data_IF_079297295685
#
_entry.id   IF_079297295685
#
_cell.length_a   1.000
_cell.length_b   1.000
_cell.length_c   1.000
_cell.angle_alpha   90.00
_cell.angle_beta   90.00
_cell.angle_gamma   90.00
#
_symmetry.space_group_name_H-M   'P 1'
#
loop_
_entity.id
_entity.type
_entity.pdbx_description
1 polymer ?
#
# COMPACT_ATOMS: atom_id res chain seq x y z
N UNK A 1 -11.55 -18.92 41.66
CA UNK A 1 -9.85 -18.33 41.52
C UNK A 1 -9.69 -17.81 40.25
N UNK A 2 -10.00 -18.89 39.52
CA UNK A 2 -8.97 -18.75 38.21
C UNK A 2 -9.84 -17.44 37.11
N UNK A 3 -10.88 -17.45 37.39
CA UNK A 3 -11.57 -15.87 36.62
C UNK A 3 -11.26 -15.35 37.03
N UNK A 4 -10.51 -14.76 38.49
CA UNK A 4 -10.13 -13.78 39.40
C UNK A 4 -8.42 -13.65 38.94
N UNK A 5 -7.93 -14.49 38.72
CA UNK A 5 -6.29 -14.69 38.01
C UNK A 5 -6.27 -13.83 36.57
N UNK A 6 -7.27 -14.28 36.28
CA UNK A 6 -7.23 -14.15 34.49
C UNK A 6 -7.32 -12.94 34.34
N UNK A 7 -8.54 -11.84 35.38
CA UNK A 7 -8.92 -10.49 35.12
C UNK A 7 -7.60 -9.69 35.80
N UNK A 8 -7.00 -10.14 36.78
CA UNK A 8 -5.50 -9.55 37.18
C UNK A 8 -4.46 -9.90 36.68
N UNK A 9 -4.34 -10.93 35.52
CA UNK A 9 -3.29 -11.10 34.83
C UNK A 9 -3.73 -9.64 33.12
N UNK A 10 -4.92 -9.87 33.12
CA UNK A 10 -5.11 -8.82 31.90
C UNK A 10 -4.95 -7.64 32.40
N UNK A 11 -5.28 -6.96 33.73
CA UNK A 11 -5.49 -5.84 34.48
C UNK A 11 -3.85 -5.78 34.32
N UNK A 12 -3.07 -6.36 34.50
CA UNK A 12 -1.14 -6.67 34.78
C UNK A 12 -1.32 -6.14 33.36
N UNK A 13 -1.30 -6.86 31.97
CA UNK A 13 -1.08 -6.62 31.03
C UNK A 13 -1.36 -4.82 30.11
N UNK A 14 -2.63 -4.70 30.99
CA UNK A 14 -3.09 -3.26 30.55
C UNK A 14 -2.50 -2.08 31.11
N UNK A 15 -2.04 -2.17 32.12
CA UNK A 15 -1.26 -1.33 32.92
C UNK A 15 0.45 -1.93 31.89
N UNK A 16 0.86 -2.56 31.46
CA UNK A 16 1.94 -2.83 31.01
C UNK A 16 1.85 -2.03 29.99
N UNK A 17 0.72 -1.93 29.25
CA UNK A 17 0.52 -1.14 27.96
C UNK A 17 0.69 0.37 28.08
N UNK A 18 0.09 0.64 28.96
CA UNK A 18 -0.02 2.14 29.16
C UNK A 18 1.02 2.49 29.61
N UNK A 19 2.26 2.02 30.41
CA UNK A 19 3.66 2.07 30.75
C UNK A 19 4.36 2.48 29.54
N UNK A 20 4.22 1.32 28.55
CA UNK A 20 5.33 1.28 26.81
C UNK A 20 4.24 2.93 26.76
N UNK A 21 3.18 2.80 26.27
CA UNK A 21 2.46 4.02 25.75
C UNK A 21 3.12 5.45 26.51
N UNK A 22 3.67 5.16 27.76
CA UNK A 22 4.48 6.74 28.44
C UNK A 22 5.71 6.48 27.81
N UNK A 23 6.57 6.64 26.95
CA UNK A 23 7.41 6.47 26.22
C UNK A 23 8.19 7.72 25.35
N UNK A 24 8.58 8.79 25.94
CA UNK A 24 8.75 9.90 25.54
C UNK A 24 7.76 10.72 24.30
N UNK A 25 7.83 11.94 24.69
CA UNK A 25 6.95 12.69 23.98
C UNK A 25 7.29 12.79 22.41
N UNK A 26 6.92 11.57 21.79
CA UNK A 26 7.06 11.12 20.49
C UNK A 26 6.37 12.65 19.73
N UNK A 27 7.10 13.05 18.37
CA UNK A 27 6.55 14.02 17.74
C UNK A 27 5.36 13.68 16.81
N UNK A 28 4.23 14.53 17.21
CA UNK A 28 2.60 14.01 16.05
C UNK A 28 3.60 14.37 14.38
N UNK A 29 4.22 15.13 14.20
CA UNK A 29 4.55 15.60 12.97
C UNK A 29 5.60 14.40 12.27
N UNK A 30 5.89 13.59 12.88
CA UNK A 30 6.80 12.50 12.00
C UNK A 30 5.17 11.74 11.34
N UNK A 31 4.57 11.71 12.50
CA UNK A 31 3.05 11.15 11.98
C UNK A 31 2.76 11.40 10.99
N UNK A 32 2.32 12.36 11.04
CA UNK A 32 2.22 13.28 9.79
C UNK A 32 2.25 13.24 8.27
N UNK A 33 4.42 13.00 8.44
CA UNK A 33 5.23 13.34 7.24
C UNK A 33 4.67 11.43 7.10
N UNK A 34 4.63 10.77 7.78
CA UNK A 34 4.47 9.05 6.99
C UNK A 34 3.08 9.06 6.18
N UNK A 35 2.59 9.83 7.18
CA UNK A 35 0.92 9.38 6.51
C UNK A 35 0.35 10.24 5.53
N UNK A 36 1.23 11.22 5.18
CA UNK A 36 1.16 12.36 3.82
C UNK A 36 1.67 11.41 2.31
N UNK A 37 2.77 11.33 2.68
CA UNK A 37 3.71 9.75 1.80
C UNK A 37 2.67 8.87 1.93
N UNK A 38 2.21 8.42 3.01
CA UNK A 38 1.59 6.91 2.48
C UNK A 38 -0.09 7.00 1.60
N UNK A 39 -0.15 8.24 1.87
CA UNK A 39 -1.56 8.95 1.25
C UNK A 39 -1.24 9.57 -0.57
N UNK A 40 0.20 9.95 -0.66
CA UNK A 40 0.65 10.21 -1.93
C UNK A 40 0.59 8.77 -2.73
N UNK A 41 1.49 7.97 -2.31
CA UNK A 41 1.17 6.51 -2.97
C UNK A 41 0.51 5.60 -2.98
N UNK A 42 -0.89 5.85 -2.59
CA UNK A 42 -1.98 4.89 -2.78
C UNK A 42 -2.34 5.11 -3.61
N UNK A 43 -2.62 6.13 -4.72
CA UNK A 43 -2.81 5.96 -5.92
C UNK A 43 -2.07 6.27 -6.90
N UNK A 44 -0.79 6.20 -6.82
CA UNK A 44 0.72 6.03 -7.48
C UNK A 44 0.34 5.13 -8.76
N UNK A 45 1.05 5.49 -9.91
CA UNK A 45 1.02 4.22 -10.72
C UNK A 45 2.16 4.09 -11.50
N UNK A 46 2.50 3.30 -12.31
CA UNK A 46 3.60 3.24 -13.44
C UNK A 46 3.29 3.61 -14.69
N UNK A 47 1.98 3.15 -15.10
CA UNK A 47 1.63 3.66 -16.52
C UNK A 47 0.84 4.93 -16.04
N UNK A 48 1.09 5.92 -17.14
CA UNK A 48 0.22 7.44 -16.95
C UNK A 48 -0.63 7.12 -17.92
N UNK A 49 -2.30 6.94 -17.72
CA UNK A 49 -3.59 6.79 -18.58
C UNK A 49 -3.33 7.72 -19.95
N UNK A 50 -3.56 9.48 -19.23
CA UNK A 50 -3.35 9.72 -20.41
C UNK A 50 -2.49 10.00 -21.58
N UNK A 51 -0.95 9.81 -20.97
CA UNK A 51 0.08 9.57 -22.12
C UNK A 51 -0.71 8.31 -22.79
N UNK A 52 -0.60 6.91 -21.81
CA UNK A 52 -1.18 5.55 -22.85
C UNK A 52 -2.23 6.33 -23.75
N UNK A 53 -3.07 6.91 -23.78
CA UNK A 53 -4.45 6.83 -24.49
C UNK A 53 -3.86 7.96 -25.60
N UNK A 54 -3.06 9.16 -25.18
CA UNK A 54 -2.23 9.94 -26.11
C UNK A 54 -1.73 8.84 -27.75
N UNK A 55 -1.16 8.15 -26.69
CA UNK A 55 0.24 7.44 -27.71
C UNK A 55 -0.76 6.38 -28.57
N UNK A 56 -1.71 6.05 -28.27
CA UNK A 56 -2.57 5.05 -28.82
C UNK A 56 -3.65 5.58 -29.87
N UNK A 57 -3.52 7.03 -29.54
CA UNK A 57 -4.72 7.78 -30.72
C UNK A 57 -3.61 8.00 -31.59
N UNK A 58 -2.24 8.83 -31.39
CA UNK A 58 -1.50 8.65 -32.30
C UNK A 58 -1.23 7.48 -33.38
N UNK A 59 -1.27 6.40 -32.89
CA UNK A 59 -0.76 4.87 -33.32
C UNK A 59 -2.17 4.53 -34.18
N UNK A 60 -3.16 5.13 -33.85
CA UNK A 60 -4.35 4.97 -34.84
C UNK A 60 -4.72 5.67 -35.65
N UNK A 61 -4.69 6.73 -34.91
CA UNK A 61 -5.14 8.23 -36.25
C UNK A 61 -4.14 8.40 -36.76
N UNK A 62 -2.92 9.16 -36.48
CA UNK A 62 -2.12 9.85 -37.08
C UNK A 62 -1.35 8.76 -37.57
N UNK A 63 -0.61 8.16 -37.60
CA UNK A 63 -0.09 6.46 -38.42
C UNK A 63 -0.92 6.15 -38.85
N UNK A 64 -2.12 5.97 -38.81
CA UNK A 64 -3.20 5.78 -39.11
C UNK A 64 -3.34 3.87 -39.47
N UNK A 65 -3.12 3.24 -38.09
CA UNK A 65 -3.12 2.30 -37.66
C UNK A 65 -4.39 1.70 -37.92
N UNK A 66 -5.45 2.25 -38.04
CA UNK A 66 -6.69 1.79 -38.61
C UNK A 66 -7.07 1.70 -39.53
N UNK A 67 -6.18 1.71 -40.86
CA UNK A 67 -6.20 1.50 -42.27
C UNK A 67 -6.35 -0.41 -42.49
N UNK A 68 -4.79 -0.62 -41.31
CA UNK A 68 -5.03 -2.13 -41.42
C UNK A 68 -6.55 -2.78 -40.90
N UNK A 69 -7.56 -2.26 -40.25
CA UNK A 69 -8.84 -2.90 -40.19
C UNK A 69 -9.80 -3.21 -41.32
N UNK A 70 -9.43 -2.58 -42.55
CA UNK A 70 -10.26 -2.48 -43.66
C UNK A 70 -9.76 -3.78 -44.36
N UNK A 71 -10.59 -4.20 -45.27
CA UNK A 71 -10.66 -5.66 -45.74
C UNK A 71 -9.83 -5.21 -46.77
N UNK A 72 -9.40 -4.64 -47.78
CA UNK A 72 -8.80 -3.76 -48.89
C UNK A 72 -7.19 -4.46 -48.33
N UNK A 73 -6.81 -5.36 -49.13
CA UNK A 73 -5.44 -5.56 -49.17
C UNK A 73 -4.67 -4.82 -49.99
N UNK A 74 -4.69 -3.58 -50.66
CA UNK A 74 -4.20 -3.17 -51.59
C UNK A 74 -3.55 -1.75 -50.82
N UNK A 75 -2.55 -2.18 -50.16
CA UNK A 75 -1.11 -1.55 -50.23
C UNK A 75 -0.54 -0.59 -50.75
N UNK A 76 -1.46 0.08 -51.95
CA UNK A 76 -0.90 0.58 -53.19
C UNK A 76 -1.52 1.58 -53.51
N UNK A 77 -1.74 3.02 -53.09
CA UNK A 77 -2.25 4.31 -54.21
C UNK A 77 -3.10 5.26 -53.01
N UNK A 78 -2.14 6.36 -53.11
CA UNK A 78 -3.16 7.99 -53.27
C UNK A 78 -3.48 8.34 -51.37
N UNK A 79 -2.83 8.97 -51.32
CA UNK A 79 -2.71 9.88 -49.84
C UNK A 79 -3.57 10.92 -49.91
N UNK A 80 -5.19 10.67 -49.95
CA UNK A 80 -6.21 11.74 -50.46
C UNK A 80 -7.18 10.89 -50.93
N UNK A 81 -7.89 9.87 -50.48
CA UNK A 81 -9.45 9.28 -49.71
C UNK A 81 -9.42 8.32 -49.51
N UNK A 82 -9.30 7.74 -48.87
CA UNK A 82 -9.33 6.15 -48.04
C UNK A 82 -10.87 6.43 -47.05
N UNK A 83 -11.76 6.20 -48.00
CA UNK A 83 -12.71 6.34 -46.97
C UNK A 83 -13.26 4.20 -47.22
N UNK A 84 -12.42 3.88 -46.27
CA UNK A 84 -12.55 2.47 -45.61
C UNK A 84 -14.60 2.16 -45.96
N UNK A 85 -14.95 1.21 -46.52
CA UNK A 85 -15.91 0.90 -47.13
C UNK A 85 -16.79 -0.27 -46.38
N UNK A 86 -15.65 -0.67 -45.87
CA UNK A 86 -16.35 -1.63 -44.89
C UNK A 86 -15.03 -2.82 -43.89
N UNK A 87 -15.01 -1.56 -42.63
CA UNK A 87 -14.15 -2.34 -41.62
C UNK A 87 -15.16 -3.51 -40.91
N UNK A 88 -14.07 -4.45 -40.82
CA UNK A 88 -14.82 -5.71 -40.13
C UNK A 88 -14.56 -5.26 -38.50
N UNK A 89 -15.77 -5.02 -37.59
CA UNK A 89 -15.79 -5.01 -35.96
C UNK A 89 -14.49 -5.48 -35.28
N UNK A 90 -14.17 -7.14 -35.71
CA UNK A 90 -13.38 -7.76 -34.89
C UNK A 90 -12.11 -7.43 -35.47
N UNK A 91 -11.41 -7.19 -36.48
CA UNK A 91 -10.21 -7.06 -37.11
C UNK A 91 -9.77 -5.27 -36.46
N UNK A 92 -10.89 -4.55 -36.15
CA UNK A 92 -11.05 -3.13 -36.15
C UNK A 92 -10.25 -3.34 -34.36
N UNK A 93 -11.29 -4.46 -33.46
CA UNK A 93 -10.96 -4.88 -31.91
C UNK A 93 -9.58 -5.45 -31.77
N UNK A 94 -9.08 -6.31 -32.61
CA UNK A 94 -7.88 -6.47 -32.61
C UNK A 94 -6.39 -5.68 -33.27
N UNK A 95 -7.01 -4.98 -34.09
CA UNK A 95 -5.32 -3.70 -33.97
C UNK A 95 -5.78 -2.67 -33.00
N UNK A 96 -7.04 -2.30 -32.72
CA UNK A 96 -6.86 -1.48 -31.29
C UNK A 96 -6.43 -2.36 -29.78
N UNK A 97 -6.52 -3.31 -29.61
CA UNK A 97 -6.04 -4.30 -28.59
C UNK A 97 -4.10 -4.82 -28.53
N UNK A 98 -3.63 -5.15 -29.78
CA UNK A 98 -2.47 -4.73 -29.93
C UNK A 98 -1.92 -3.35 -29.87
N UNK A 99 -2.44 -2.25 -30.14
CA UNK A 99 -1.77 -1.01 -29.64
C UNK A 99 -2.15 -0.75 -28.85
N UNK A 100 -3.27 -1.07 -28.14
CA UNK A 100 -2.96 -0.46 -26.16
C UNK A 100 -2.15 -1.68 -25.50
N UNK A 101 -1.89 -2.78 -26.16
CA UNK A 101 -0.88 -3.94 -24.79
C UNK A 101 0.40 -3.50 -25.52
N UNK A 102 0.97 -2.98 -26.53
CA UNK A 102 1.89 -2.72 -27.43
C UNK A 102 2.26 -1.38 -26.31
N UNK A 103 1.88 -0.26 -26.27
CA UNK A 103 2.03 0.99 -25.97
C UNK A 103 2.39 0.66 -24.18
N UNK A 104 1.04 -0.32 -24.01
CA UNK A 104 1.34 -0.29 -22.05
C UNK A 104 2.47 -0.85 -21.29
N UNK A 105 3.15 -2.22 -22.77
CA UNK A 105 4.60 -2.79 -22.20
C UNK A 105 5.12 -1.91 -22.30
N UNK A 106 5.34 -0.87 -23.42
CA UNK A 106 6.56 0.13 -23.73
C UNK A 106 6.69 0.66 -22.83
N UNK A 107 5.71 1.22 -22.34
CA UNK A 107 5.57 2.62 -21.01
C UNK A 107 5.72 1.69 -19.53
N UNK A 108 5.28 0.58 -19.55
CA UNK A 108 5.75 -0.08 -18.10
C UNK A 108 7.28 -0.56 -18.49
N UNK A 109 8.06 -0.82 -19.27
CA UNK A 109 9.68 -1.08 -19.74
C UNK A 109 9.77 -0.10 -19.50
N UNK A 110 9.73 0.97 -19.73
CA UNK A 110 10.66 2.46 -19.71
C UNK A 110 10.74 3.07 -18.35
N UNK A 111 8.94 2.85 -17.73
CA UNK A 111 9.58 3.22 -15.93
C UNK A 111 9.84 2.11 -15.32
N UNK A 112 10.00 1.02 -15.49
CA UNK A 112 11.02 0.01 -14.67
C UNK A 112 12.38 0.03 -14.83
N UNK A 113 12.74 -0.06 -15.93
CA UNK A 113 14.20 0.23 -16.82
C UNK A 113 15.24 1.42 -16.64
N UNK A 114 14.22 2.39 -16.57
CA UNK A 114 14.59 3.98 -16.59
C UNK A 114 14.16 4.31 -15.69
N UNK A 115 13.02 5.08 -15.25
CA UNK A 115 12.43 5.81 -14.43
C UNK A 115 12.71 5.19 -13.04
N UNK A 116 12.07 4.36 -12.42
CA UNK A 116 12.56 3.71 -11.28
C UNK A 116 13.99 3.54 -11.12
N UNK A 117 15.05 3.26 -11.93
CA UNK A 117 16.39 3.03 -11.77
C UNK A 117 16.71 3.99 -11.59
N UNK A 118 16.60 5.08 -12.27
CA UNK A 118 17.66 6.57 -12.46
C UNK A 118 17.12 7.69 -11.86
N UNK A 119 15.73 7.59 -11.73
CA UNK A 119 15.02 8.74 -11.39
C UNK A 119 14.44 9.07 -10.05
N UNK A 120 13.33 8.18 -9.68
CA UNK A 120 12.84 7.44 -8.73
C UNK A 120 11.76 6.25 -7.95
N UNK A 121 12.64 5.78 -7.20
CA UNK A 121 11.59 4.99 -6.85
C UNK A 121 11.12 5.47 -4.98
N UNK A 122 9.65 5.48 -5.25
CA UNK A 122 8.58 5.83 -4.45
C UNK A 122 8.65 5.36 -3.41
N UNK A 123 8.78 4.06 -3.54
CA UNK A 123 8.12 2.96 -2.45
C UNK A 123 9.49 2.69 -1.78
N UNK A 124 10.71 2.81 -2.03
CA UNK A 124 11.49 2.70 -1.18
C UNK A 124 11.84 4.03 -0.60
N UNK A 125 11.79 5.02 -0.86
CA UNK A 125 11.87 6.24 -0.53
C UNK A 125 10.76 6.41 0.76
N UNK A 126 9.61 5.72 0.75
CA UNK A 126 8.40 5.46 1.87
C UNK A 126 9.03 4.83 2.81
N UNK A 127 9.78 3.12 2.82
CA UNK A 127 10.36 2.99 3.56
C UNK A 127 11.48 3.67 4.68
N UNK A 128 12.60 3.69 3.73
CA UNK A 128 13.39 5.00 4.39
C UNK A 128 12.72 5.98 5.36
N UNK A 129 11.98 6.62 4.70
CA UNK A 129 11.35 8.00 5.65
C UNK A 129 10.81 7.53 7.05
N UNK A 130 10.02 6.30 6.59
CA UNK A 130 9.75 4.86 7.94
C UNK A 130 11.01 4.95 9.14
N UNK A 131 11.83 4.58 8.35
CA UNK A 131 13.02 4.76 9.30
C UNK A 131 13.54 5.56 10.04
N UNK A 132 13.72 6.90 9.07
CA UNK A 132 14.33 8.00 9.22
C UNK A 132 13.18 8.52 10.52
N UNK A 133 12.14 8.33 10.66
CA UNK A 133 10.89 9.24 11.20
C UNK A 133 10.99 8.39 12.57
N UNK A 134 11.34 6.73 12.88
CA UNK A 134 11.33 6.08 13.52
C UNK A 134 9.61 5.62 13.61
N UNK A 135 8.84 5.49 12.64
CA UNK A 135 7.62 4.94 12.66
C UNK A 135 7.24 3.68 12.14
N UNK A 136 7.12 2.72 12.69
CA UNK A 136 6.29 1.44 12.17
C UNK A 136 5.03 1.73 11.33
N UNK A 137 4.81 0.83 10.28
CA UNK A 137 3.51 1.22 9.64
C UNK A 137 2.58 -0.20 9.24
N UNK A 138 1.57 -0.75 10.41
CA UNK A 138 0.71 -1.84 10.34
C UNK A 138 -0.27 -2.15 9.75
N UNK A 139 -0.10 -2.39 9.00
CA UNK A 139 -1.33 -2.68 7.54
C UNK A 139 -1.84 -4.66 7.41
N UNK A 140 -3.51 -4.23 7.55
CA UNK A 140 -4.14 -5.37 7.80
C UNK A 140 -5.12 -4.94 6.61
N UNK A 141 -4.96 -5.89 5.44
CA UNK A 141 -5.65 -6.22 3.83
C UNK A 141 -6.77 -7.22 4.09
N UNK A 142 -6.53 -8.29 5.16
CA UNK A 142 -7.41 -8.88 5.71
C UNK A 142 -7.65 -8.95 7.35
N UNK A 143 -8.37 -9.93 7.62
CA UNK A 143 -8.53 -10.07 9.15
C UNK A 143 -7.25 -10.95 9.93
N UNK A 144 -6.76 -11.85 9.11
CA UNK A 144 -5.25 -12.62 9.45
C UNK A 144 -4.46 -12.46 8.83
N UNK A 145 -4.11 -11.51 8.00
CA UNK A 145 -2.83 -11.17 7.10
C UNK A 145 -3.17 -9.40 6.47
N UNK A 146 -1.59 -9.07 6.53
CA UNK A 146 -1.44 -8.19 6.34
C UNK A 146 -0.06 -8.08 6.25
N UNK A 147 0.80 -6.43 6.36
CA UNK A 147 2.23 -6.58 5.75
C UNK A 147 2.33 -5.12 7.06
N UNK A 148 3.75 -5.32 7.53
CA UNK A 148 4.26 -4.87 9.01
C UNK A 148 5.60 -3.99 7.83
N UNK A 149 5.44 -2.99 7.82
CA UNK A 149 6.91 -2.30 7.87
C UNK A 149 7.50 -1.49 8.58
N UNK A 150 9.13 -1.88 9.21
CA UNK A 150 9.67 -1.98 10.35
C UNK A 150 10.47 -0.35 10.00
N UNK A 151 10.20 0.54 10.96
CA UNK A 151 10.83 1.99 10.71
C UNK A 151 11.27 2.28 11.91
N UNK A 152 11.76 1.37 12.76
CA UNK A 152 12.46 1.57 13.82
C UNK A 152 13.78 2.13 13.47
N UNK A 153 14.09 3.55 14.43
CA UNK A 153 15.28 4.48 13.46
C UNK A 153 16.57 3.39 14.50
N UNK A 154 17.77 3.49 13.99
CA UNK A 154 18.85 2.86 14.44
C UNK A 154 19.63 3.89 15.10
N UNK A 155 19.19 4.97 14.97
CA UNK A 155 20.15 6.30 15.64
C UNK A 155 19.55 6.54 16.60
N UNK A 156 18.83 5.73 17.34
CA UNK A 156 17.60 6.27 18.82
C UNK A 156 17.19 7.60 18.57
N UNK A 157 17.59 8.80 18.26
CA UNK A 157 16.93 9.91 18.18
C UNK A 157 16.74 10.43 16.72
N UNK A 158 15.50 10.66 16.66
CA UNK A 158 15.09 11.43 14.65
C UNK A 158 14.64 12.72 14.73
N UNK A 159 14.25 13.35 15.52
CA UNK A 159 14.09 14.92 15.79
C UNK A 159 15.35 15.62 16.03
N UNK A 160 16.18 15.39 15.04
CA UNK A 160 17.67 16.34 15.10
C UNK A 160 17.75 17.49 14.05
N UNK A 161 18.63 17.68 14.79
CA UNK A 161 19.31 19.37 13.67
C UNK A 161 19.81 18.50 12.30
N UNK A 162 19.78 19.33 11.44
CA UNK A 162 20.25 18.95 10.17
C UNK A 162 22.24 18.68 9.97
N UNK A 163 22.40 19.04 11.17
CA UNK A 163 23.92 18.63 11.14
C UNK A 163 23.71 17.35 12.14
N UNK A 164 23.67 17.14 12.58
CA UNK A 164 22.94 15.45 12.86
C UNK A 164 22.15 14.49 11.91
N UNK A 165 21.94 14.99 11.54
CA UNK A 165 20.87 13.94 10.30
C UNK A 165 22.32 13.96 9.67
N UNK A 166 22.69 14.76 9.16
CA UNK A 166 23.93 14.45 8.17
C UNK A 166 24.47 13.29 8.86
N UNK A 167 24.85 13.58 9.68
CA UNK A 167 25.99 12.62 10.60
C UNK A 167 25.32 11.32 11.22
N UNK A 168 24.10 11.19 11.57
CA UNK A 168 23.50 9.77 11.66
C UNK A 168 23.66 9.02 10.26
N UNK A 169 22.89 10.06 8.91
CA UNK A 169 23.53 9.19 7.69
C UNK A 169 25.08 8.91 7.13
N UNK A 170 25.98 9.79 7.51
CA UNK A 170 27.36 9.46 7.34
C UNK A 170 27.53 8.27 8.31
N UNK A 171 27.43 7.80 9.59
CA UNK A 171 27.67 6.91 10.58
C UNK A 171 27.18 5.38 9.83
N UNK A 172 25.17 5.70 9.39
CA UNK A 172 24.72 4.92 8.40
C UNK A 172 25.57 3.95 7.06
N UNK A 173 25.98 5.25 6.29
CA UNK A 173 26.61 4.85 5.02
C UNK A 173 28.04 3.60 5.35
N UNK A 174 28.70 4.39 6.76
CA UNK A 174 29.77 3.77 7.10
C UNK A 174 29.72 2.30 8.23
N UNK A 175 28.72 2.12 8.05
CA UNK A 175 28.06 0.96 8.93
C UNK A 175 28.71 1.32 10.50
N UNK A 176 28.92 2.40 11.02
CA UNK A 176 28.77 2.62 12.34
C UNK A 176 27.37 2.91 13.74
N UNK A 177 26.50 2.62 12.77
CA UNK A 177 25.38 2.71 13.24
C UNK A 177 24.63 0.91 13.43
N UNK A 178 23.61 1.13 13.82
CA UNK A 178 22.63 -0.74 13.77
C UNK A 178 21.78 -0.58 12.62
N UNK A 179 21.68 -1.67 12.23
CA UNK A 179 20.90 -2.34 11.02
C UNK A 179 19.14 -1.92 11.35
N UNK A 180 18.91 -1.58 10.17
CA UNK A 180 17.43 -1.00 10.02
C UNK A 180 16.31 -2.06 9.94
N UNK A 181 16.63 -3.28 10.01
CA UNK A 181 15.80 -4.76 9.99
C UNK A 181 14.97 -4.79 11.53
N UNK A 182 14.25 -5.60 11.62
CA UNK A 182 13.40 -6.10 12.58
C UNK A 182 14.31 -6.83 13.86
N UNK A 183 15.18 -7.89 12.67
CA UNK A 183 16.13 -9.08 13.47
C UNK A 183 17.83 -8.25 13.74
N UNK A 184 18.31 -8.42 14.89
CA UNK A 184 19.64 -7.67 15.45
C UNK A 184 20.59 -8.06 13.85
N UNK A 185 21.48 -7.36 13.38
CA UNK A 185 21.90 -7.92 12.09
C UNK A 185 21.30 -7.78 10.82
N UNK A 186 20.28 -7.69 10.93
CA UNK A 186 19.45 -7.65 9.31
C UNK A 186 19.19 -6.46 9.30
N UNK A 187 18.82 -6.37 7.66
CA UNK A 187 18.40 -4.73 6.83
C UNK A 187 17.16 -5.22 6.27
N UNK A 188 16.34 -6.16 6.79
CA UNK A 188 15.21 -6.99 6.41
C UNK A 188 13.62 -5.58 7.21
N UNK A 189 12.93 -4.69 5.95
CA UNK A 189 12.26 -3.67 6.93
C UNK A 189 10.91 -4.34 6.49
N UNK A 190 10.92 -5.10 5.89
CA UNK A 190 9.10 -5.26 4.99
C UNK A 190 8.67 -6.79 5.56
N UNK A 191 7.55 -7.05 5.81
CA UNK A 191 7.90 -8.18 6.49
C UNK A 191 5.84 -8.77 6.04
N UNK A 192 5.69 -9.48 5.76
CA UNK A 192 3.96 -10.26 5.67
C UNK A 192 3.60 -10.85 6.85
N UNK A 193 2.49 -10.19 7.37
CA UNK A 193 2.33 -11.21 8.31
C UNK A 193 0.57 -11.95 8.26
N UNK A 194 1.09 -12.90 9.46
CA UNK A 194 -0.52 -13.76 9.67
C UNK A 194 -0.28 -13.83 10.95
N UNK A 195 -1.68 -13.16 11.42
CA UNK A 195 -1.93 -13.07 12.96
C UNK A 195 -2.93 -14.02 13.21
N UNK A 196 -3.24 -14.97 14.05
CA UNK A 196 -4.11 -15.40 14.59
C UNK A 196 -5.17 -14.88 15.41
N UNK A 197 -6.25 -15.93 15.53
CA UNK A 197 -7.66 -15.00 15.73
C UNK A 197 -7.71 -14.49 17.13
N UNK A 198 -6.32 -14.91 17.99
CA UNK A 198 -6.65 -14.64 19.57
C UNK A 198 -6.59 -13.49 19.40
N UNK A 199 -5.04 -13.07 18.85
CA UNK A 199 -4.31 -11.74 18.82
C UNK A 199 -5.94 -10.65 17.70
N UNK A 200 -6.14 -11.12 16.33
CA UNK A 200 -7.57 -10.15 15.61
C UNK A 200 -8.57 -10.39 16.53
N UNK A 201 -8.55 -10.97 17.66
CA UNK A 201 -10.08 -10.72 18.72
C UNK A 201 -9.44 -9.53 19.77
N UNK A 202 -8.27 -9.40 20.15
CA UNK A 202 -8.31 -8.39 21.20
C UNK A 202 -8.24 -7.24 20.51
N UNK A 203 -6.96 -7.32 18.91
CA UNK A 203 -7.18 -5.90 18.59
C UNK A 203 -8.44 -5.45 18.13
N UNK A 204 -9.23 -6.03 17.46
CA UNK A 204 -10.42 -5.85 17.30
C UNK A 204 -11.29 -5.14 18.55
N UNK A 205 -11.07 -5.99 19.60
CA UNK A 205 -11.71 -5.31 20.96
C UNK A 205 -11.01 -3.73 21.50
N UNK A 206 -9.94 -3.70 21.26
CA UNK A 206 -9.24 -2.59 21.15
C UNK A 206 -9.31 -1.65 19.69
N UNK A 207 -9.95 -1.59 18.72
CA UNK A 207 -10.16 -1.02 17.87
C UNK A 207 -11.56 -0.39 17.72
N UNK A 208 -12.82 -1.70 18.40
CA UNK A 208 -13.95 -0.72 19.00
C UNK A 208 -14.07 0.10 19.68
N UNK A 209 -13.36 -0.02 20.71
CA UNK A 209 -13.04 0.77 22.06
C UNK A 209 -12.68 2.41 21.30
N UNK A 210 -11.61 2.53 20.48
CA UNK A 210 -11.21 3.39 19.86
C UNK A 210 -12.18 4.05 18.93
N UNK A 211 -13.07 3.22 17.76
CA UNK A 211 -14.05 3.81 17.31
C UNK A 211 -15.38 4.45 17.87
N UNK A 212 -15.46 3.79 18.98
CA UNK A 212 -16.81 3.69 19.88
C UNK A 212 -16.51 6.03 20.48
N UNK A 213 -15.13 6.11 20.64
CA UNK A 213 -14.83 7.65 20.88
C UNK A 213 -15.03 8.31 19.44
N UNK A 214 -14.78 7.95 18.30
CA UNK A 214 -14.89 8.85 17.25
C UNK A 214 -16.57 9.70 16.63
N UNK A 215 -17.26 9.48 17.48
CA UNK A 215 -18.79 9.67 17.33
C UNK A 215 -19.15 11.41 17.09
N UNK A 216 -19.91 11.70 16.67
CA UNK A 216 -20.60 13.61 16.63
C UNK A 216 -20.90 13.42 18.08
N UNK A 217 -20.36 14.83 18.44
CA UNK A 217 -19.97 15.82 19.50
C UNK A 217 -21.07 16.80 19.89
N UNK A 218 -21.63 16.70 21.06
CA UNK A 218 -22.96 17.42 21.08
C UNK A 218 -22.56 18.41 22.01
N UNK A 219 -21.85 18.96 23.29
CA UNK A 219 -21.33 20.04 23.54
C UNK A 219 -19.48 20.09 23.79
N UNK A 220 -19.37 21.28 23.89
CA UNK A 220 -18.35 21.88 24.23
C UNK A 220 -17.63 20.85 25.13
N UNK A 221 -17.65 21.24 26.73
CA UNK A 221 -17.42 20.32 27.89
C UNK A 221 -16.70 18.98 27.53
N UNK A 222 -17.99 18.37 26.60
CA UNK A 222 -17.89 17.07 26.31
C UNK A 222 -16.60 16.55 25.49
N UNK A 223 -16.38 17.68 24.63
CA UNK A 223 -15.45 17.40 23.90
C UNK A 223 -13.76 17.57 24.06
N UNK A 224 -13.73 18.26 25.25
CA UNK A 224 -12.16 18.33 26.23
C UNK A 224 -12.23 16.57 26.79
N UNK A 225 -13.31 16.23 27.12
CA UNK A 225 -13.01 14.76 28.01
C UNK A 225 -13.00 13.71 27.32
N UNK A 226 -13.93 13.72 26.05
CA UNK A 226 -13.84 12.39 24.49
C UNK A 226 -12.48 12.57 24.02
N UNK A 227 -12.01 13.73 24.16
CA UNK A 227 -10.52 13.82 23.22
C UNK A 227 -9.22 12.66 23.87
N UNK A 228 -9.51 13.14 24.80
CA UNK A 228 -8.62 12.36 26.59
C UNK A 228 -8.95 10.91 26.45
N UNK A 229 -10.27 10.53 26.28
CA UNK A 229 -10.50 9.20 26.27
C UNK A 229 -10.10 8.61 24.98
N UNK A 230 -10.40 9.59 23.69
CA UNK A 230 -9.88 8.77 22.37
C UNK A 230 -8.04 8.73 22.43
N UNK A 231 -7.59 9.70 22.84
CA UNK A 231 -5.76 9.91 23.31
C UNK A 231 -5.48 8.35 23.87
N UNK A 232 -6.01 8.52 25.09
CA UNK A 232 -5.86 7.41 25.87
C UNK A 232 -6.28 5.75 24.84
N UNK A 233 -7.65 5.40 24.38
CA UNK A 233 -7.84 4.99 23.50
C UNK A 233 -6.91 4.19 22.09
N UNK A 234 -6.16 5.69 21.38
CA UNK A 234 -5.05 5.67 20.28
C UNK A 234 -3.82 5.10 21.02
N UNK A 235 -3.62 5.46 22.83
CA UNK A 235 -1.89 5.20 23.53
C UNK A 235 -2.15 3.43 23.36
N UNK A 236 -3.20 3.35 24.17
CA UNK A 236 -3.54 1.86 24.86
C UNK A 236 -3.37 0.67 23.40
N UNK A 237 -3.64 1.12 22.42
CA UNK A 237 -3.81 0.39 20.73
C UNK A 237 -2.12 0.48 20.05
N UNK A 238 -1.59 1.46 20.64
CA UNK A 238 -0.22 1.41 19.71
C UNK A 238 0.56 0.93 21.14
N UNK A 239 0.16 0.95 22.16
CA UNK A 239 1.15 0.34 23.68
C UNK A 239 1.33 -1.32 23.12
N UNK A 240 -0.23 -2.14 22.99
CA UNK A 240 -0.66 -3.32 22.60
C UNK A 240 0.02 -3.66 21.23
N UNK A 241 0.41 -2.93 20.24
CA UNK A 241 1.30 -2.78 19.03
C UNK A 241 2.23 -3.08 19.10
N UNK A 242 3.22 -2.23 19.53
CA UNK A 242 4.76 -2.16 19.98
C UNK A 242 4.93 -3.47 21.36
N UNK A 243 4.11 -3.61 21.97
CA UNK A 243 4.10 -4.99 22.96
C UNK A 243 4.18 -6.20 22.04
N UNK A 244 3.57 -6.24 21.07
CA UNK A 244 3.35 -7.29 20.14
C UNK A 244 4.57 -7.64 19.09
N UNK A 245 5.13 -6.03 18.61
CA UNK A 245 6.25 -6.30 17.58
C UNK A 245 7.72 -6.77 18.53
N UNK A 246 7.88 -6.12 19.85
CA UNK A 246 8.74 -6.46 21.15
C UNK A 246 9.25 -7.85 21.73
N UNK A 247 7.89 -8.43 20.79
CA UNK A 247 7.66 -10.21 21.54
C UNK A 247 7.55 -10.20 22.64
N UNK A 248 7.17 -8.87 23.82
CA UNK A 248 6.58 -8.67 24.66
C UNK A 248 5.55 -9.47 25.74
N UNK A 249 4.70 -9.77 24.75
CA UNK A 249 3.57 -10.80 24.60
C UNK A 249 3.78 -11.92 24.84
N UNK A 250 3.97 -12.76 25.98
CA UNK A 250 3.98 -14.45 25.92
C UNK A 250 2.85 -14.82 25.45
N UNK A 251 1.40 -14.12 25.72
CA UNK A 251 0.50 -14.60 24.86
C UNK A 251 -0.02 -14.75 23.40
N UNK A 252 0.70 -13.91 22.69
CA UNK A 252 1.13 -13.67 21.49
C UNK A 252 2.18 -13.61 20.41
N UNK A 253 3.21 -14.78 20.58
CA UNK A 253 4.39 -14.71 20.19
C UNK A 253 4.27 -14.93 18.96
N UNK A 254 5.22 -14.13 18.01
CA UNK A 254 5.50 -14.75 16.75
C UNK A 254 6.82 -15.32 16.13
N UNK A 255 6.94 -15.99 14.88
CA UNK A 255 7.90 -16.72 14.54
C UNK A 255 8.52 -15.92 12.98
N UNK A 256 9.56 -15.47 13.06
CA UNK A 256 9.86 -15.00 12.25
C UNK A 256 10.59 -15.76 10.97
N UNK A 257 10.25 -15.68 9.81
CA UNK A 257 10.83 -17.10 8.66
C UNK A 257 10.55 -16.45 7.03
N UNK A 258 11.59 -17.10 6.80
CA UNK A 258 11.89 -16.74 5.47
C UNK A 258 10.57 -17.61 4.30
N UNK A 259 10.05 -17.29 3.44
CA UNK A 259 9.37 -18.17 2.64
C UNK A 259 9.97 -18.68 1.45
N UNK A 260 9.79 -19.61 1.41
CA UNK A 260 10.58 -20.65 0.42
C UNK A 260 10.03 -20.61 -1.05
N UNK A 261 10.83 -20.94 -1.68
CA UNK A 261 10.93 -20.58 -3.76
C UNK A 261 9.81 -20.71 -3.97
N UNK A 262 9.15 -22.07 -3.46
CA UNK A 262 7.99 -22.67 -4.54
C UNK A 262 6.88 -21.97 -3.19
N UNK A 263 6.89 -21.43 -2.25
CA UNK A 263 5.92 -20.53 -1.21
C UNK A 263 6.00 -19.42 -2.12
N UNK A 264 6.56 -18.29 -2.55
CA UNK A 264 6.38 -16.97 -3.20
C UNK A 264 5.81 -17.56 -4.74
N UNK A 265 6.74 -18.55 -5.10
CA UNK A 265 6.18 -18.73 -6.83
C UNK A 265 4.85 -18.91 -6.97
N UNK A 266 3.70 -20.17 -5.93
CA UNK A 266 2.61 -20.49 -5.91
C UNK A 266 1.49 -19.31 -4.87
N UNK A 267 2.26 -18.34 -4.38
CA UNK A 267 1.90 -17.77 -3.07
C UNK A 267 0.81 -18.46 -2.25
N UNK A 268 1.51 -19.33 -2.01
CA UNK A 268 0.63 -20.78 -1.04
C UNK A 268 1.82 -20.96 -0.12
N UNK A 269 1.76 -21.17 1.35
CA UNK A 269 2.50 -21.04 2.55
C UNK A 269 2.45 -22.81 2.91
N UNK A 270 2.94 -23.65 2.35
CA UNK A 270 3.16 -24.85 3.36
C UNK A 270 3.51 -24.49 4.63
N UNK A 271 2.25 -24.99 5.07
CA UNK A 271 1.84 -25.23 6.50
C UNK A 271 2.93 -26.05 7.12
N UNK A 272 3.73 -25.73 7.76
CA UNK A 272 4.66 -26.52 8.53
C UNK A 272 3.95 -26.29 10.41
N UNK A 273 3.71 -27.42 10.35
CA UNK A 273 2.65 -27.63 11.53
C UNK A 273 3.69 -27.37 12.71
N UNK A 274 3.53 -26.32 13.48
CA UNK A 274 4.26 -26.10 14.57
C UNK A 274 3.94 -26.47 16.05
N UNK A 275 4.47 -27.16 16.73
CA UNK A 275 4.31 -27.94 18.15
C UNK A 275 2.95 -27.22 18.94
N UNK A 276 3.07 -26.22 18.89
CA UNK A 276 1.73 -24.74 19.25
C UNK A 276 0.49 -25.39 18.13
N UNK A 277 0.90 -25.67 17.11
CA UNK A 277 -0.56 -26.00 16.44
C UNK A 277 -1.27 -27.73 17.48
N UNK A 278 -0.62 -28.28 18.15
CA UNK A 278 -0.48 -29.25 18.67
C UNK A 278 -1.67 -29.12 19.78
N UNK A 279 -1.50 -28.00 20.59
CA UNK A 279 -2.22 -26.79 21.36
C UNK A 279 -3.56 -26.41 20.73
N UNK A 280 -3.84 -26.23 19.66
CA UNK A 280 -5.08 -25.97 18.73
C UNK A 280 -4.69 -24.13 18.70
N UNK A 281 -3.31 -23.73 18.64
CA UNK A 281 -3.35 -22.17 18.87
C UNK A 281 -2.25 -21.84 18.02
N UNK A 282 -2.67 -21.55 16.77
CA UNK A 282 -1.83 -21.13 15.35
C UNK A 282 -0.93 -20.05 16.10
N UNK A 283 0.14 -20.26 15.71
CA UNK A 283 0.99 -19.07 15.62
C UNK A 283 1.26 -17.69 14.96
N UNK A 284 1.20 -17.12 14.95
CA UNK A 284 1.85 -15.68 14.03
C UNK A 284 2.97 -16.00 13.83
N UNK A 285 2.82 -15.52 12.27
CA UNK A 285 4.50 -15.45 11.43
C UNK A 285 4.36 -14.25 11.09
N UNK A 286 5.81 -14.05 10.95
CA UNK A 286 5.77 -12.79 10.21
C UNK A 286 6.67 -13.10 8.98
N UNK A 287 6.95 -12.98 8.01
CA UNK A 287 7.60 -13.46 6.79
C UNK A 287 8.39 -12.26 6.00
N UNK A 288 9.88 -11.99 6.15
CA UNK A 288 10.98 -11.43 5.27
C UNK A 288 9.98 -11.25 3.67
N UNK A 289 10.16 -9.93 3.40
CA UNK A 289 9.39 -9.40 2.26
C UNK A 289 10.13 -8.49 0.95
N UNK A 290 11.44 -9.30 0.28
CA UNK A 290 12.19 -8.76 -0.19
C UNK A 290 11.15 -8.15 -1.31
N UNK A 291 10.48 -9.04 -2.25
CA UNK A 291 9.64 -8.31 -3.02
C UNK A 291 9.04 -6.68 -2.92
N UNK A 292 8.54 -6.31 -1.59
CA UNK A 292 7.90 -5.24 -1.03
C UNK A 292 6.13 -5.11 -1.84
N UNK A 293 5.60 -6.83 -1.64
CA UNK A 293 4.35 -7.03 -1.91
C UNK A 293 3.17 -6.56 -1.05
N UNK A 294 3.42 -5.82 -0.15
CA UNK A 294 2.58 -4.63 0.62
C UNK A 294 1.87 -3.43 -0.81
N UNK A 295 2.66 -3.39 -2.05
CA UNK A 295 2.35 -2.80 -2.85
C UNK A 295 0.93 -2.80 -3.71
N UNK A 296 0.70 -4.28 -3.29
CA UNK A 296 -0.23 -4.49 -3.60
C UNK A 296 -1.63 -3.83 -3.11
N UNK A 297 -1.72 -3.74 -1.73
CA UNK A 297 -2.56 -2.94 -1.39
C UNK A 297 -2.70 -1.60 -2.03
N UNK A 298 -1.66 -0.83 -3.07
CA UNK A 298 -1.37 0.44 -3.70
C UNK A 298 -2.10 0.17 -5.27
N UNK A 299 -1.97 1.27 -5.91
CA UNK A 299 -2.38 0.87 -7.78
C UNK A 299 -1.46 0.73 -7.99
N UNK A 300 0.17 0.79 -7.75
CA UNK A 300 1.65 0.44 -8.49
C UNK A 300 1.70 -1.03 -7.95
N UNK A 301 1.17 -2.14 -7.34
CA UNK A 301 1.28 -3.43 -7.23
C UNK A 301 -0.04 -4.13 -8.19
N UNK A 302 -1.10 -3.78 -7.98
CA UNK A 302 -2.08 -4.10 -9.06
C UNK A 302 -1.82 -3.14 -10.07
N UNK A 303 -0.98 -3.05 -10.86
CA UNK A 303 -0.74 -2.27 -12.11
C UNK A 303 -1.57 -3.02 -13.56
N UNK A 304 -1.25 -4.41 -13.28
CA UNK A 304 -1.90 -5.10 -14.25
C UNK A 304 -3.07 -4.80 -14.56
N UNK A 305 -3.71 -5.35 -13.35
CA UNK A 305 -5.66 -5.57 -13.53
C UNK A 305 -5.87 -3.90 -13.58
N UNK A 306 -5.00 -2.95 -13.29
CA UNK A 306 -5.77 -1.09 -14.17
C UNK A 306 -5.01 -0.99 -15.35
N UNK A 307 -4.25 -1.87 -15.82
CA UNK A 307 -3.96 -1.49 -17.19
C UNK A 307 -5.36 -2.57 -18.13
N UNK A 308 -5.07 -3.55 -18.02
CA UNK A 308 -6.48 -4.43 -18.29
C UNK A 308 -8.10 -3.70 -18.04
N UNK A 309 -8.14 -3.28 -16.61
CA UNK A 309 -8.91 -2.50 -16.72
C UNK A 309 -9.30 -1.26 -18.13
N UNK A 310 -8.74 -0.37 -17.87
CA UNK A 310 -8.47 0.70 -18.54
C UNK A 310 -9.00 0.23 -20.47
N UNK A 311 -7.84 -0.82 -20.39
CA UNK A 311 -7.93 -1.56 -21.78
C UNK A 311 -9.37 -2.32 -22.65
N UNK A 312 -10.28 -2.88 -21.43
CA UNK A 312 -11.61 -3.56 -21.87
C UNK A 312 -12.59 -2.34 -21.77
N UNK A 313 -12.52 -1.60 -20.69
CA UNK A 313 -13.05 -0.03 -20.95
C UNK A 313 -12.99 0.89 -22.51
N UNK A 314 -11.97 0.75 -23.03
CA UNK A 314 -11.87 1.70 -24.31
C UNK A 314 -12.23 0.79 -25.55
N UNK A 315 -11.96 -0.09 -25.07
CA UNK A 315 -12.28 -1.50 -26.16
C UNK A 315 -14.20 -1.89 -26.38
N UNK A 316 -14.44 -1.42 -25.37
CA UNK A 316 -16.29 -2.09 -24.85
C UNK A 316 -16.75 -0.32 -25.45
N UNK A 317 -16.21 0.61 -25.27
CA UNK A 317 -16.70 2.02 -25.77
C UNK A 317 -16.14 2.26 -27.50
N UNK A 318 -15.25 1.74 -27.93
CA UNK A 318 -14.56 1.51 -29.14
C UNK A 318 -15.62 0.36 -29.99
N UNK A 319 -16.71 -0.57 -29.61
CA UNK A 319 -17.43 -1.61 -30.13
C UNK A 319 -18.68 -0.52 -30.09
N UNK A 320 -18.94 0.23 -29.42
CA UNK A 320 -20.28 0.59 -28.77
C UNK A 320 -20.62 1.91 -30.40
N UNK A 321 -19.50 2.74 -29.93
CA UNK A 321 -19.50 4.35 -30.74
C UNK A 321 -18.66 4.11 -32.04
N UNK A 322 -18.10 3.31 -32.46
CA UNK A 322 -17.13 2.64 -33.34
C UNK A 322 -16.20 4.39 -33.56
N UNK A 323 -15.59 4.96 -32.90
CA UNK A 323 -15.00 5.81 -32.91
C UNK A 323 -13.72 5.99 -32.04
N UNK A 324 -12.41 5.90 -31.83
CA UNK A 324 -11.69 5.62 -31.13
C UNK A 324 -11.06 6.98 -29.78
N UNK A 325 -11.34 8.06 -30.65
CA UNK A 325 -11.24 9.37 -30.13
C UNK A 325 -12.44 9.38 -29.14
N UNK A 326 -13.58 9.21 -29.31
CA UNK A 326 -14.48 9.10 -28.08
C UNK A 326 -14.43 8.02 -27.20
N UNK A 327 -13.86 6.92 -27.58
CA UNK A 327 -13.23 5.72 -26.27
C UNK A 327 -12.14 6.19 -25.64
N UNK A 328 -11.28 6.93 -26.29
CA UNK A 328 -10.14 7.38 -25.38
C UNK A 328 -10.64 8.47 -24.02
N UNK A 329 -11.23 9.75 -24.45
CA UNK A 329 -11.76 10.56 -23.95
C UNK A 329 -12.87 9.38 -22.70
N UNK A 330 -13.90 8.82 -22.71
CA UNK A 330 -14.74 8.17 -22.36
C UNK A 330 -13.92 7.35 -21.20
N UNK A 331 -12.39 6.36 -21.37
CA UNK A 331 -11.88 5.98 -21.07
C UNK A 331 -11.01 6.64 -19.73
N UNK A 332 -10.27 7.81 -20.48
CA UNK A 332 -10.00 8.58 -19.26
C UNK A 332 -10.87 9.35 -18.26
N UNK A 333 -12.21 9.64 -18.87
CA UNK A 333 -13.29 9.92 -17.62
C UNK A 333 -13.46 8.85 -16.54
N UNK A 334 -13.63 7.84 -16.84
CA UNK A 334 -13.71 7.17 -15.98
C UNK A 334 -12.76 6.26 -15.13
N UNK A 335 -11.04 6.68 -15.88
CA UNK A 335 -10.24 5.98 -14.93
C UNK A 335 -9.90 7.52 -14.08
N UNK A 336 -10.13 8.73 -14.30
CA UNK A 336 -10.43 9.95 -13.31
C UNK A 336 -11.12 10.06 -12.76
N UNK A 337 -12.47 9.52 -12.94
CA UNK A 337 -13.59 8.97 -11.25
C UNK A 337 -13.06 8.21 -10.66
N UNK A 338 -12.46 6.74 -11.35
CA UNK A 338 -11.96 5.94 -10.35
C UNK A 338 -10.79 6.35 -9.35
N UNK A 339 -9.76 6.83 -9.54
CA UNK A 339 -8.83 7.27 -9.10
C UNK A 339 -9.07 8.36 -8.02
N UNK A 340 -9.91 9.68 -8.48
CA UNK A 340 -10.44 10.12 -7.39
C UNK A 340 -11.73 9.87 -6.52
N UNK A 341 -11.95 8.54 -6.88
CA UNK A 341 -12.61 7.66 -5.48
C UNK A 341 -11.69 6.79 -4.81
N UNK A 342 -10.79 6.21 -5.10
CA UNK A 342 -9.81 5.53 -4.35
C UNK A 342 -8.91 6.60 -3.47
N UNK A 343 -8.79 7.74 -4.02
CA UNK A 343 -7.85 8.89 -3.03
C UNK A 343 -9.03 9.26 -2.26
N UNK A 344 -10.56 9.30 -2.30
CA UNK A 344 -11.38 9.85 -1.45
C UNK A 344 -11.23 8.73 -0.30
N UNK A 345 -11.46 7.80 -0.60
CA UNK A 345 -11.15 6.34 0.19
C UNK A 345 -10.57 6.77 1.29
N UNK A 346 -8.99 6.29 0.58
CA UNK A 346 -7.63 6.28 0.92
C UNK A 346 -7.34 6.92 2.16
N UNK A 347 -7.88 8.65 1.56
CA UNK A 347 -7.67 10.03 2.75
C UNK A 347 -8.41 9.38 3.84
N UNK A 348 -10.00 9.24 3.54
CA UNK A 348 -10.91 8.60 4.66
C UNK A 348 -10.67 7.76 5.55
N UNK A 349 -10.03 6.99 4.88
CA UNK A 349 -9.48 5.45 5.70
C UNK A 349 -8.16 5.67 7.04
N UNK A 350 -7.12 6.49 6.05
CA UNK A 350 -6.41 6.87 6.82
C UNK A 350 -6.55 7.79 7.77
N UNK A 351 -7.20 8.49 7.77
CA UNK A 351 -7.60 9.91 9.19
C UNK A 351 -8.18 9.43 10.21
N UNK A 352 -9.06 8.46 9.84
CA UNK A 352 -9.59 7.39 10.72
C UNK A 352 -9.17 6.65 11.67
N UNK A 353 -7.99 6.44 11.26
CA UNK A 353 -6.81 5.12 11.63
C UNK A 353 -6.24 5.87 12.40
N UNK A 354 -5.72 6.90 11.73
CA UNK A 354 -4.17 7.02 12.65
C UNK A 354 -4.67 8.56 13.23
N UNK A 355 -5.76 8.84 13.78
CA UNK A 355 -6.32 9.87 14.44
C UNK A 355 -6.01 11.65 12.86
N UNK A 356 -5.24 11.17 12.03
CA UNK A 356 -5.24 12.63 11.83
C UNK A 356 -6.36 13.38 11.02
N UNK A 357 -6.18 14.64 10.94
CA UNK A 357 -7.40 15.18 10.53
C UNK A 357 -7.08 15.10 8.95
N UNK A 358 -8.22 14.92 8.18
CA UNK A 358 -8.13 14.88 6.42
C UNK A 358 -7.23 16.26 5.99
N UNK A 359 -7.62 17.49 6.53
CA UNK A 359 -7.29 18.40 6.11
C UNK A 359 -5.55 18.65 5.99
N UNK A 360 -4.91 18.15 6.91
CA UNK A 360 -3.08 17.70 6.70
C UNK A 360 -2.98 16.73 5.85
N UNK A 361 -3.70 15.98 5.58
CA UNK A 361 -3.30 14.69 4.06
C UNK A 361 -3.93 15.36 3.00
N UNK A 362 -2.30 15.73 2.44
CA UNK A 362 -2.59 16.02 1.04
C UNK A 362 -2.55 15.31 -0.23
#
# INVERSE_FOLDING_TARGET
VEKIRYQEFKKNENEAYSILGSSENVSVWRTYFAANELNEIQTFRRVNVPFQLLFVLFFLKVINFESYSCGDGTFISSLSNFNCLRSDAIVRIAVAFFVLLGTAVVQNLFFTIFYQRFIEDKITNFIDLCSVSNISVFILDENLHGYYIHGRSPHGMTDVNMKDTVMNLYREENRMSGTRGLEPNSDEQIFIMKINRSFQRQYQSLLRTYYGYTGPRKTRQDAERYTDLLLQAYQNLNGFLCAFIDQSLSSHQYILRNRFFLERILDYEFRVRTRSDFDGQITNFFFTDNEKTFTNILFCGEQSTLVIWNMITFLFIDILAQNYVLAAILTYAIDFIFVGIRNSFGRKNLSKKTLIPKNFLI
#
